data_IF_699041277651
#
_entry.id   IF_699041277651
#
_cell.length_a   1.000
_cell.length_b   1.000
_cell.length_c   1.000
_cell.angle_alpha   90.00
_cell.angle_beta   90.00
_cell.angle_gamma   90.00
#
_symmetry.space_group_name_H-M   'P 1'
#
loop_
_entity.id
_entity.type
_entity.pdbx_description
1 polymer ?
#
# COMPACT_ATOMS: atom_id res chain seq x y z
N UNK A 1 -21.83 -14.74 63.22
CA UNK A 1 -21.25 -14.91 62.01
C UNK A 1 -20.78 -13.70 61.27
N UNK A 2 -19.67 -13.30 61.75
CA UNK A 2 -19.39 -12.25 60.79
C UNK A 2 -18.74 -12.00 59.20
N UNK A 3 -19.50 -11.55 58.55
CA UNK A 3 -19.25 -12.11 57.11
C UNK A 3 -18.58 -10.55 56.60
N UNK A 4 -16.93 -11.03 56.23
CA UNK A 4 -16.19 -9.94 55.64
C UNK A 4 -16.20 -10.12 54.37
N UNK A 5 -16.77 -8.93 53.68
CA UNK A 5 -16.49 -8.63 52.37
C UNK A 5 -15.07 -8.48 51.70
N UNK A 6 -14.64 -9.26 50.98
CA UNK A 6 -13.27 -9.27 50.07
C UNK A 6 -13.37 -8.28 49.16
N UNK A 7 -13.07 -6.96 49.52
CA UNK A 7 -12.48 -6.00 48.26
C UNK A 7 -11.42 -6.27 47.44
N UNK A 8 -11.33 -6.43 46.13
CA UNK A 8 -10.85 -7.42 44.81
C UNK A 8 -10.46 -5.67 44.23
N UNK A 9 -9.41 -5.31 44.84
CA UNK A 9 -8.93 -4.39 43.74
C UNK A 9 -7.98 -4.82 42.38
N UNK A 10 -9.11 -4.22 41.56
CA UNK A 10 -8.71 -4.41 39.76
C UNK A 10 -7.32 -3.87 39.49
N UNK A 11 -5.87 -3.90 39.27
CA UNK A 11 -5.53 -3.14 38.77
C UNK A 11 -5.31 -2.67 37.55
N UNK A 12 -5.25 -1.70 36.79
CA UNK A 12 -5.55 -1.34 35.96
C UNK A 12 -4.38 -1.66 34.83
N UNK A 13 -4.56 -2.45 33.59
CA UNK A 13 -4.05 -2.99 32.84
C UNK A 13 -3.14 -1.80 32.06
N UNK A 14 -1.98 -1.66 32.05
CA UNK A 14 -0.44 -0.77 31.36
C UNK A 14 -1.03 -1.31 29.82
N UNK A 15 -1.27 -0.36 29.15
CA UNK A 15 -1.86 -0.23 27.56
C UNK A 15 -0.10 0.35 26.98
N UNK A 16 0.07 -0.71 26.24
CA UNK A 16 1.16 -0.45 25.69
C UNK A 16 1.31 0.53 24.34
N UNK A 17 2.03 1.81 24.43
CA UNK A 17 2.13 2.66 24.13
C UNK A 17 2.81 2.14 22.89
N UNK A 18 1.70 2.06 21.78
CA UNK A 18 2.66 2.15 20.06
C UNK A 18 3.81 2.98 19.72
N UNK A 19 4.91 2.26 20.19
CA UNK A 19 6.08 3.48 19.07
C UNK A 19 5.41 3.53 17.99
N UNK A 20 5.31 4.76 17.35
CA UNK A 20 5.21 4.96 16.25
C UNK A 20 6.62 5.46 15.30
N UNK A 21 6.77 4.63 14.14
CA UNK A 21 7.77 5.17 13.77
C UNK A 21 7.57 6.27 13.26
N UNK A 22 8.41 7.29 13.02
CA UNK A 22 8.44 8.64 12.01
C UNK A 22 8.48 7.87 10.85
N UNK A 23 7.37 8.68 9.84
CA UNK A 23 7.66 8.62 8.62
C UNK A 23 8.53 9.19 7.74
N UNK A 24 9.44 9.17 7.34
CA UNK A 24 10.67 9.85 6.83
C UNK A 24 10.22 9.58 5.16
N UNK A 25 9.97 10.79 4.27
CA UNK A 25 9.88 11.30 3.16
C UNK A 25 11.37 11.76 2.62
N UNK A 26 11.64 11.69 1.47
CA UNK A 26 12.36 12.28 0.34
C UNK A 26 11.33 13.46 -0.08
N UNK A 27 12.26 14.82 0.44
CA UNK A 27 11.78 16.44 -0.04
C UNK A 27 12.38 16.10 -1.68
N UNK A 28 11.09 16.69 -2.38
CA UNK A 28 11.39 16.85 -3.94
C UNK A 28 12.43 17.69 -4.96
N UNK A 29 13.38 16.27 -5.52
CA UNK A 29 14.72 17.20 -6.08
C UNK A 29 16.23 16.99 -5.17
N UNK A 30 16.16 16.11 -4.22
CA UNK A 30 17.51 16.02 -3.44
C UNK A 30 18.45 15.00 -4.69
N UNK A 31 18.17 14.38 -5.16
CA UNK A 31 18.98 13.46 -5.81
C UNK A 31 19.19 13.31 -7.44
N UNK A 32 19.17 14.36 -8.32
CA UNK A 32 19.79 15.08 -9.40
C UNK A 32 21.31 15.13 -9.41
N UNK A 33 22.02 13.88 -9.28
CA UNK A 33 23.41 13.53 -9.40
C UNK A 33 24.68 12.93 -8.41
N UNK A 34 23.66 12.52 -7.21
CA UNK A 34 24.39 11.25 -5.88
C UNK A 34 25.02 10.06 -6.84
N UNK A 35 26.21 10.00 -6.89
CA UNK A 35 26.78 8.82 -6.88
C UNK A 35 25.91 7.69 -5.78
N UNK A 36 25.66 6.52 -6.33
CA UNK A 36 25.01 5.45 -5.21
C UNK A 36 26.18 4.95 -4.19
N UNK A 37 25.88 5.22 -3.41
CA UNK A 37 26.37 5.18 -1.86
C UNK A 37 26.43 3.26 -2.07
N UNK A 38 27.61 2.86 -2.20
CA UNK A 38 27.30 1.07 -1.42
C UNK A 38 26.50 0.64 -0.59
N UNK A 39 25.50 -0.07 -0.07
CA UNK A 39 24.91 0.10 0.82
C UNK A 39 25.74 -0.55 1.96
N UNK A 40 25.78 -0.25 3.28
CA UNK A 40 26.25 -0.79 4.55
C UNK A 40 25.84 -2.59 4.22
N UNK A 41 25.36 -2.92 3.91
CA UNK A 41 24.48 -4.12 4.79
C UNK A 41 23.52 -4.30 2.92
N UNK A 42 23.36 -5.31 2.48
CA UNK A 42 22.64 -6.16 1.85
C UNK A 42 22.57 -7.41 2.22
N UNK A 43 20.94 -8.53 1.66
CA UNK A 43 20.89 -9.64 1.79
C UNK A 43 21.25 -10.64 0.91
N UNK A 44 21.92 -11.93 1.37
CA UNK A 44 22.70 -12.87 0.46
C UNK A 44 21.64 -12.78 -0.26
N UNK A 45 22.73 -13.46 -1.94
CA UNK A 45 21.59 -13.80 -3.01
C UNK A 45 20.48 -13.05 -3.43
N UNK A 46 19.97 -11.91 -3.04
CA UNK A 46 18.71 -10.79 -3.12
C UNK A 46 18.79 -10.75 -4.24
N UNK A 47 20.05 -10.80 -5.68
CA UNK A 47 19.37 -10.17 -6.90
C UNK A 47 19.04 -11.43 -7.71
N UNK A 48 19.86 -12.60 -7.64
CA UNK A 48 19.28 -13.91 -8.27
C UNK A 48 17.81 -14.26 -7.55
N UNK A 49 17.59 -14.04 -6.27
CA UNK A 49 15.61 -14.35 -6.01
C UNK A 49 15.19 -13.05 -6.47
N UNK A 50 15.57 -12.06 -6.84
CA UNK A 50 14.50 -11.42 -7.33
C UNK A 50 14.47 -11.18 -8.90
N UNK A 51 15.64 -11.97 -9.29
CA UNK A 51 15.85 -12.15 -10.91
C UNK A 51 14.66 -13.42 -11.21
N UNK A 52 14.32 -14.63 -10.13
CA UNK A 52 14.17 -15.81 -10.42
C UNK A 52 12.17 -15.00 -10.13
N UNK A 53 12.04 -14.59 -9.06
CA UNK A 53 10.80 -13.95 -9.04
C UNK A 53 10.16 -12.84 -10.35
N UNK A 54 11.26 -12.29 -10.81
CA UNK A 54 10.75 -11.71 -12.51
C UNK A 54 10.59 -12.34 -13.71
N UNK A 55 11.42 -13.54 -13.57
CA UNK A 55 10.84 -15.07 -14.57
C UNK A 55 9.75 -15.26 -14.00
N UNK A 56 9.20 -15.48 -13.06
CA UNK A 56 7.99 -16.23 -12.41
C UNK A 56 7.05 -15.29 -12.74
N UNK A 57 6.90 -14.20 -12.83
CA UNK A 57 6.35 -13.05 -13.19
C UNK A 57 6.35 -12.78 -14.46
N UNK A 58 6.90 -13.31 -15.71
CA UNK A 58 7.56 -12.56 -16.73
C UNK A 58 6.41 -12.21 -17.82
N UNK A 59 5.07 -12.94 -17.54
CA UNK A 59 3.71 -12.80 -17.99
C UNK A 59 2.83 -12.06 -17.65
N UNK A 60 3.15 -11.08 -16.49
CA UNK A 60 2.02 -9.88 -16.03
C UNK A 60 0.73 -10.76 -16.12
N UNK A 61 0.30 -11.99 -15.77
CA UNK A 61 -0.80 -12.66 -15.52
C UNK A 61 -1.82 -12.11 -13.81
N UNK A 62 -0.79 -11.69 -12.81
CA UNK A 62 -1.68 -11.61 -11.75
C UNK A 62 -3.00 -10.75 -11.54
N UNK A 63 -3.89 -10.82 -10.79
CA UNK A 63 -5.02 -9.77 -10.61
C UNK A 63 -4.44 -8.67 -10.29
N UNK A 64 -3.15 -8.13 -9.85
CA UNK A 64 -2.50 -6.86 -9.80
C UNK A 64 -2.23 -6.23 -10.94
N UNK A 65 -2.08 -7.19 -12.24
CA UNK A 65 -1.23 -6.63 -13.67
C UNK A 65 -3.11 -5.86 -14.34
N UNK A 66 -4.10 -6.61 -14.06
CA UNK A 66 -4.64 -6.26 -15.11
C UNK A 66 -6.09 -5.07 -14.16
N UNK A 67 -6.07 -5.37 -12.88
CA UNK A 67 -7.17 -4.72 -12.24
C UNK A 67 -6.53 -4.46 -10.73
N UNK A 68 -4.74 -4.02 -10.89
CA UNK A 68 -4.41 -2.59 -9.76
C UNK A 68 -5.01 -1.61 -10.04
N UNK A 69 -4.42 -0.50 -8.73
CA UNK A 69 -4.61 0.36 -8.55
C UNK A 69 -4.38 1.43 -10.08
N UNK A 70 -3.53 0.82 -10.29
CA UNK A 70 -2.60 1.11 -11.23
C UNK A 70 -3.21 1.37 -12.95
N UNK A 71 -4.03 0.46 -13.18
CA UNK A 71 -5.06 0.17 -13.79
C UNK A 71 -7.05 1.20 -13.80
N UNK A 72 -6.62 1.89 -12.35
CA UNK A 72 -8.24 1.80 -12.06
C UNK A 72 -8.59 3.51 -11.86
N UNK A 73 -8.16 3.84 -13.88
CA UNK A 73 -8.41 5.18 -13.56
C UNK A 73 -8.46 5.72 -15.30
N UNK A 74 -8.87 6.92 -15.63
CA UNK A 74 -9.82 7.42 -17.13
C UNK A 74 -7.74 8.02 -17.17
N UNK A 75 -7.12 7.54 -18.36
CA UNK A 75 -6.17 7.58 -19.26
C UNK A 75 -6.66 9.30 -20.13
N UNK A 76 -7.87 9.08 -20.42
CA UNK A 76 -7.93 10.77 -21.19
C UNK A 76 -8.72 11.44 -20.31
N UNK A 77 -9.03 11.64 -19.03
CA UNK A 77 -9.20 12.62 -18.47
C UNK A 77 -8.21 13.54 -18.00
N UNK A 78 -8.90 14.58 -17.87
CA UNK A 78 -8.04 16.01 -17.25
C UNK A 78 -7.23 15.61 -16.24
N UNK A 79 -5.79 16.03 -15.98
CA UNK A 79 -4.61 15.31 -15.01
C UNK A 79 -5.10 15.59 -13.78
N UNK A 80 -5.91 16.48 -13.46
CA UNK A 80 -6.39 16.40 -11.77
C UNK A 80 -7.68 15.38 -11.62
N UNK A 81 -8.35 14.96 -12.43
CA UNK A 81 -9.33 13.99 -12.52
C UNK A 81 -8.94 12.66 -12.29
N UNK A 82 -8.09 12.13 -13.39
CA UNK A 82 -7.28 10.98 -13.09
C UNK A 82 -6.30 10.80 -11.85
N UNK A 83 -6.16 11.86 -11.36
CA UNK A 83 -4.98 12.01 -10.01
C UNK A 83 -6.17 11.65 -8.92
N UNK A 84 -7.46 12.12 -8.94
CA UNK A 84 -8.20 12.20 -8.25
C UNK A 84 -8.91 11.07 -8.11
N UNK A 85 -9.27 9.79 -9.37
CA UNK A 85 -9.19 8.86 -9.47
C UNK A 85 -8.55 7.52 -9.08
N UNK A 86 -6.90 7.76 -9.09
CA UNK A 86 -5.86 7.01 -8.30
C UNK A 86 -6.18 6.83 -6.62
N UNK A 87 -6.46 8.27 -6.02
CA UNK A 87 -6.21 8.50 -4.81
C UNK A 87 -7.51 7.51 -4.37
N UNK A 88 -8.86 7.62 -5.21
CA UNK A 88 -9.99 6.69 -4.47
C UNK A 88 -9.91 5.19 -4.93
N UNK A 89 -8.87 4.79 -5.89
CA UNK A 89 -8.69 3.65 -6.07
C UNK A 89 -7.96 2.90 -4.73
N UNK A 90 -7.06 3.96 -4.22
CA UNK A 90 -6.26 3.20 -3.32
C UNK A 90 -6.93 3.10 -2.13
N UNK A 91 -7.62 4.17 -2.13
CA UNK A 91 -8.34 4.15 -0.56
C UNK A 91 -9.87 2.81 -0.20
N UNK A 92 -10.23 2.96 -1.24
CA UNK A 92 -10.79 1.20 -1.85
C UNK A 92 -10.12 0.14 -2.18
N UNK A 93 -8.89 -0.26 -2.41
CA UNK A 93 -8.19 -0.89 -2.02
C UNK A 93 -8.17 -1.59 -0.63
N UNK A 94 -8.00 -0.86 -0.10
CA UNK A 94 -7.51 -1.04 1.47
C UNK A 94 -8.06 -2.68 1.88
N UNK A 95 -7.65 -3.70 2.35
CA UNK A 95 -8.35 -4.57 2.67
C UNK A 95 -9.48 -5.46 1.82
N UNK A 96 -9.33 -5.08 0.58
CA UNK A 96 -10.05 -5.34 -0.53
C UNK A 96 -9.60 -5.61 -1.77
N UNK A 97 -10.04 -7.11 -1.83
CA UNK A 97 -9.48 -7.52 -3.50
C UNK A 97 -9.21 -6.79 -4.74
N UNK A 98 -8.02 -7.07 -5.54
CA UNK A 98 -8.04 -6.48 -6.70
C UNK A 98 -9.46 -6.20 -7.65
N UNK A 99 -10.06 -7.25 -7.71
CA UNK A 99 -10.92 -7.64 -8.32
C UNK A 99 -12.10 -6.30 -7.97
N UNK A 100 -12.43 -6.59 -6.95
CA UNK A 100 -13.84 -5.43 -6.13
C UNK A 100 -13.55 -4.25 -6.04
N UNK A 101 -12.30 -3.94 -5.90
CA UNK A 101 -11.61 -2.69 -5.71
C UNK A 101 -11.68 -2.03 -7.74
N UNK A 102 -11.25 -2.56 -8.34
CA UNK A 102 -11.49 -2.31 -9.76
C UNK A 102 -12.87 -2.25 -10.47
N UNK A 103 -14.05 -3.37 -9.97
CA UNK A 103 -15.22 -3.06 -10.28
C UNK A 103 -15.75 -2.11 -9.80
N UNK A 104 -15.67 -1.94 -8.67
CA UNK A 104 -15.77 -0.35 -8.09
C UNK A 104 -15.55 0.78 -8.73
N UNK A 105 -14.45 0.89 -8.91
CA UNK A 105 -14.00 2.18 -9.74
C UNK A 105 -14.64 2.12 -11.09
N UNK A 106 -14.95 1.40 -11.58
CA UNK A 106 -15.53 0.95 -13.08
C UNK A 106 -16.96 1.84 -13.15
N UNK A 107 -17.53 1.14 -11.71
CA UNK A 107 -18.78 1.92 -11.62
C UNK A 107 -18.84 3.22 -11.17
N UNK A 108 -17.72 3.95 -10.32
CA UNK A 108 -18.12 4.87 -10.31
C UNK A 108 -17.56 6.18 -11.51
N UNK A 109 -17.03 5.93 -12.49
CA UNK A 109 -16.07 6.01 -13.34
C UNK A 109 -17.16 6.32 -14.33
N UNK A 110 -17.92 5.30 -14.83
CA UNK A 110 -19.31 5.59 -15.35
C UNK A 110 -20.28 6.57 -14.98
N UNK A 111 -20.45 6.99 -13.86
CA UNK A 111 -21.01 8.09 -13.32
C UNK A 111 -20.25 9.34 -13.66
N UNK A 112 -19.52 9.23 -13.93
CA UNK A 112 -18.22 10.86 -14.09
C UNK A 112 -17.38 10.98 -12.81
N UNK A 113 -16.73 10.16 -12.54
CA UNK A 113 -15.79 9.97 -11.33
C UNK A 113 -15.26 11.51 -10.85
N UNK A 114 -14.95 12.62 -10.36
CA UNK A 114 -14.52 13.54 -10.10
C UNK A 114 -14.87 14.10 -8.64
N UNK A 115 -14.09 14.89 -8.30
CA UNK A 115 -14.62 15.56 -6.83
C UNK A 115 -16.08 16.35 -6.56
N UNK A 116 -16.31 16.69 -7.51
CA UNK A 116 -18.07 17.49 -7.71
C UNK A 116 -18.70 16.65 -7.86
N UNK A 117 -18.66 15.57 -8.74
CA UNK A 117 -19.81 14.48 -8.46
C UNK A 117 -20.06 13.97 -7.25
N UNK A 118 -18.83 13.25 -6.26
CA UNK A 118 -18.54 12.77 -5.30
C UNK A 118 -18.74 13.33 -4.39
N UNK A 119 -19.13 15.13 -3.95
CA UNK A 119 -19.28 16.10 -3.38
C UNK A 119 -21.08 16.48 -3.01
N UNK A 120 -21.74 15.94 -4.41
CA UNK A 120 -23.25 15.89 -4.55
C UNK A 120 -23.84 14.67 -4.98
N UNK A 121 -23.04 13.29 -4.53
CA UNK A 121 -23.69 11.98 -4.30
C UNK A 121 -23.68 12.20 -2.65
N UNK A 122 -25.45 11.68 -2.27
CA UNK A 122 -25.43 11.20 -0.90
C UNK A 122 -24.80 9.46 -0.50
N UNK A 123 -24.27 9.77 1.08
CA UNK A 123 -23.67 8.95 1.41
C UNK A 123 -24.51 7.18 0.87
N UNK A 124 -25.79 7.07 0.79
CA UNK A 124 -26.40 5.58 0.43
C UNK A 124 -26.14 5.22 -1.16
N UNK A 125 -26.06 5.96 -2.26
CA UNK A 125 -25.95 6.36 -3.32
C UNK A 125 -24.06 5.75 -3.39
N UNK A 126 -23.43 6.69 -2.60
CA UNK A 126 -22.11 6.20 -3.01
C UNK A 126 -21.97 4.79 -2.49
N UNK A 127 -22.49 4.49 -1.11
CA UNK A 127 -21.99 3.05 -0.52
C UNK A 127 -22.71 2.26 -1.25
N UNK A 128 -23.97 2.31 -2.24
CA UNK A 128 -24.44 1.25 -2.81
C UNK A 128 -23.70 1.17 -4.49
N UNK A 129 -23.09 2.07 -4.49
CA UNK A 129 -21.69 2.21 -6.06
C UNK A 129 -20.39 1.48 -5.42
N UNK A 130 -19.65 1.44 -4.17
CA UNK A 130 -18.79 1.13 -3.67
C UNK A 130 -19.00 -0.51 -3.24
N UNK A 131 -20.33 -1.20 -2.89
CA UNK A 131 -20.31 -2.24 -2.34
C UNK A 131 -19.86 -3.08 -3.22
N UNK A 132 -19.37 -4.47 -3.06
CA UNK A 132 -19.34 -5.03 -1.94
C UNK A 132 -17.48 -4.82 -1.24
N UNK A 133 -16.74 -3.32 -1.57
CA UNK A 133 -15.59 -3.11 -0.99
C UNK A 133 -15.76 -3.17 0.76
N UNK A 134 -14.70 -3.75 1.13
CA UNK A 134 -14.33 -4.11 3.10
C UNK A 134 -14.60 -2.79 2.87
N UNK A 135 -15.24 -2.88 4.15
CA UNK A 135 -15.40 -1.76 5.02
C UNK A 135 -15.79 -0.18 4.47
N UNK A 136 -16.89 -0.83 3.79
CA UNK A 136 -17.66 0.32 2.57
C UNK A 136 -17.89 1.42 3.49
N UNK A 137 -18.72 1.46 4.07
CA UNK A 137 -19.02 2.18 5.46
C UNK A 137 -18.33 3.51 5.52
N UNK A 138 -17.08 2.65 6.14
CA UNK A 138 -16.13 3.83 6.45
C UNK A 138 -15.49 4.25 5.98
N UNK A 139 -15.21 3.90 4.70
CA UNK A 139 -14.86 4.47 2.92
C UNK A 139 -16.04 5.17 2.49
N UNK A 140 -17.16 5.32 2.85
CA UNK A 140 -17.86 6.85 2.04
C UNK A 140 -17.47 7.54 3.08
N UNK A 141 -17.37 7.82 4.03
CA UNK A 141 -16.82 8.59 5.13
C UNK A 141 -15.85 9.29 5.38
N UNK A 142 -15.09 8.52 4.50
CA UNK A 142 -13.65 8.85 4.24
C UNK A 142 -13.24 9.60 3.11
N UNK A 143 -13.57 8.82 2.10
CA UNK A 143 -14.42 9.54 0.59
C UNK A 143 -14.90 11.15 0.67
N UNK A 144 -15.67 11.29 1.12
CA UNK A 144 -16.40 12.06 1.75
C UNK A 144 -15.87 13.71 2.12
N UNK A 145 -15.12 12.92 3.37
CA UNK A 145 -14.16 13.81 4.19
C UNK A 145 -13.25 14.65 3.33
N UNK A 146 -12.55 13.43 2.86
CA UNK A 146 -10.88 13.35 1.71
C UNK A 146 -11.31 14.56 0.35
N UNK A 147 -12.58 13.95 -0.29
CA UNK A 147 -12.99 14.93 -0.91
C UNK A 147 -13.13 16.42 -0.97
N UNK A 148 -14.07 16.39 0.56
CA UNK A 148 -14.09 17.82 0.58
C UNK A 148 -13.12 19.27 0.99
N UNK A 149 -12.25 18.10 1.73
CA UNK A 149 -10.73 18.68 2.01
C UNK A 149 -10.07 18.92 0.87
N UNK A 150 -10.11 18.07 -0.38
CA UNK A 150 -9.61 18.30 -1.87
C UNK A 150 -10.24 20.05 -2.21
N UNK A 151 -11.47 19.50 -2.24
CA UNK A 151 -12.23 21.00 -3.40
C UNK A 151 -11.72 22.35 -1.86
N UNK A 152 -11.70 22.23 -0.68
CA UNK A 152 -11.00 23.53 -0.35
C UNK A 152 -9.86 24.21 -0.12
N UNK A 153 -8.95 22.72 -0.12
CA UNK A 153 -7.95 23.34 0.82
C UNK A 153 -6.56 22.98 -1.02
N UNK A 154 -6.85 22.18 -1.46
CA UNK A 154 -6.15 22.10 -2.62
C UNK A 154 -6.35 22.13 -4.52
N UNK A 155 -7.66 23.02 -4.19
CA UNK A 155 -8.16 23.33 -5.86
C UNK A 155 -8.78 22.23 -6.34
N UNK A 156 -9.50 21.30 -5.76
CA UNK A 156 -9.93 20.20 -5.90
C UNK A 156 -8.87 19.07 -6.92
N UNK A 157 -7.80 19.07 -6.64
CA UNK A 157 -6.46 17.93 -6.67
C UNK A 157 -6.46 17.64 -5.50
N UNK A 158 -5.76 16.39 -5.80
CA UNK A 158 -5.02 15.70 -4.36
C UNK A 158 -3.47 16.47 -3.76
N UNK A 159 -3.12 16.44 -2.74
CA UNK A 159 -1.63 16.69 -2.71
C UNK A 159 -0.64 15.74 -3.61
N UNK A 160 0.62 17.19 -3.44
CA UNK A 160 2.04 16.72 -4.26
C UNK A 160 2.93 16.48 -3.50
N UNK A 161 2.84 15.93 -2.30
CA UNK A 161 3.57 15.81 -1.20
C UNK A 161 3.10 14.80 -0.24
N UNK A 162 4.02 13.60 0.36
CA UNK A 162 3.45 12.15 0.82
C UNK A 162 3.14 12.63 2.38
N UNK A 163 3.41 13.78 2.92
CA UNK A 163 3.14 14.11 4.18
C UNK A 163 1.52 14.69 4.30
N UNK A 164 1.69 15.27 3.24
CA UNK A 164 0.03 15.73 2.99
C UNK A 164 -0.66 14.94 2.46
N UNK A 165 -0.58 13.73 1.55
CA UNK A 165 -1.29 12.60 1.21
C UNK A 165 -1.98 12.04 2.34
N UNK A 166 -0.40 11.67 3.48
CA UNK A 166 -0.98 11.08 4.66
C UNK A 166 -1.85 11.72 5.85
N UNK A 167 -2.04 12.95 5.94
CA UNK A 167 -3.38 13.77 6.88
C UNK A 167 -4.71 13.95 6.12
N UNK A 168 -4.78 13.43 4.95
CA UNK A 168 -6.23 12.60 4.10
C UNK A 168 -6.71 11.82 5.22
N UNK A 169 -8.01 12.34 5.37
CA UNK A 169 -8.61 10.62 6.18
C UNK A 169 -8.54 9.50 5.71
N UNK A 170 -8.32 8.55 6.22
CA UNK A 170 -8.27 7.32 5.42
C UNK A 170 -7.19 6.50 5.00
N UNK A 171 -5.86 7.84 4.39
CA UNK A 171 -4.97 7.65 3.58
C UNK A 171 -3.82 7.34 4.56
N UNK A 172 -3.06 6.36 3.94
CA UNK A 172 -1.70 5.88 4.92
C UNK A 172 -0.39 5.99 4.27
N UNK A 173 0.93 5.48 5.00
CA UNK A 173 2.44 5.91 3.69
C UNK A 173 1.92 4.97 2.56
N UNK A 174 1.53 3.63 3.01
CA UNK A 174 1.51 3.10 1.71
C UNK A 174 1.13 3.30 0.46
N UNK A 175 -0.64 4.01 0.92
CA UNK A 175 -1.21 4.50 -0.35
C UNK A 175 -0.76 6.12 -0.94
N UNK A 176 -0.08 6.61 0.07
CA UNK A 176 0.89 8.26 -0.17
C UNK A 176 1.60 7.90 -1.18
N UNK A 177 2.67 6.90 -0.63
CA UNK A 177 3.75 6.10 -2.10
C UNK A 177 3.19 5.89 -3.43
N UNK A 178 1.84 5.26 -3.22
CA UNK A 178 1.69 4.83 -4.38
C UNK A 178 1.14 6.04 -5.35
N UNK A 179 0.49 6.63 -4.55
CA UNK A 179 -0.07 7.67 -4.60
C UNK A 179 0.75 8.55 -6.09
N UNK A 180 2.49 9.13 -5.23
CA UNK A 180 3.06 9.74 -5.68
C UNK A 180 3.52 9.16 -6.79
N UNK A 181 4.22 7.61 -6.74
CA UNK A 181 4.36 6.96 -7.89
C UNK A 181 3.36 6.85 -9.30
N UNK A 182 2.03 7.07 -9.27
CA UNK A 182 1.09 7.02 -9.89
C UNK A 182 1.02 8.13 -10.62
N UNK A 183 0.19 8.65 -9.32
CA UNK A 183 -0.46 10.39 -9.65
C UNK A 183 0.64 11.28 -10.24
N UNK A 184 1.48 11.15 -9.76
CA UNK A 184 2.70 12.24 -9.87
C UNK A 184 4.08 11.75 -10.13
N UNK A 185 4.43 10.95 -11.24
CA UNK A 185 5.24 9.91 -11.87
C UNK A 185 7.13 10.12 -10.74
N UNK A 186 6.13 10.13 -9.50
CA UNK A 186 7.24 10.35 -8.11
C UNK A 186 7.24 8.86 -7.52
N UNK A 187 8.82 8.68 -7.50
CA UNK A 187 9.49 7.76 -6.19
C UNK A 187 9.56 8.44 -5.30
N UNK A 188 8.75 8.76 -4.47
CA UNK A 188 8.98 8.90 -3.06
C UNK A 188 9.30 7.95 -1.91
N UNK A 189 9.56 6.83 -2.15
CA UNK A 189 9.49 5.49 -1.26
C UNK A 189 8.50 4.10 -1.72
N UNK A 190 9.25 3.36 -0.67
CA UNK A 190 8.93 1.51 -1.50
C UNK A 190 7.48 2.08 -0.65
N UNK A 191 6.34 1.50 -1.90
CA UNK A 191 5.03 1.08 -0.84
C UNK A 191 4.75 -0.33 -0.61
N UNK A 192 4.81 -0.51 0.93
CA UNK A 192 5.08 -1.76 1.56
C UNK A 192 3.80 -1.83 2.05
N UNK A 193 3.17 -3.12 1.50
CA UNK A 193 1.85 -3.67 1.77
C UNK A 193 2.14 -4.95 2.48
N UNK A 194 1.22 -5.72 2.93
CA UNK A 194 0.98 -7.31 3.05
C UNK A 194 1.99 -7.92 2.36
N UNK A 195 1.49 -7.98 1.11
CA UNK A 195 2.81 -9.12 0.29
C UNK A 195 4.10 -8.58 0.21
N UNK A 196 4.46 -7.72 0.06
CA UNK A 196 5.93 -6.82 0.42
C UNK A 196 6.58 -7.30 1.61
N UNK A 197 5.51 -6.36 2.58
CA UNK A 197 6.21 -7.19 4.27
C UNK A 197 6.36 -8.37 4.15
N UNK A 198 5.59 -9.39 3.81
CA UNK A 198 5.78 -10.76 4.44
C UNK A 198 6.69 -11.54 3.34
N UNK A 199 6.64 -10.90 2.04
CA UNK A 199 7.51 -11.59 1.05
C UNK A 199 8.95 -11.04 2.01
N UNK A 200 9.35 -9.91 2.10
CA UNK A 200 10.86 -9.51 2.23
C UNK A 200 10.91 -10.66 3.39
N UNK A 201 10.02 -10.36 4.58
CA UNK A 201 10.40 -11.52 5.79
C UNK A 201 10.96 -13.01 5.80
N UNK A 202 10.09 -13.20 4.68
CA UNK A 202 10.59 -14.59 3.89
C UNK A 202 11.48 -15.15 3.39
N UNK A 203 12.05 -13.93 2.48
CA UNK A 203 13.21 -14.07 1.68
C UNK A 203 14.12 -13.46 2.55
N UNK A 204 14.20 -13.07 3.50
CA UNK A 204 15.60 -12.35 4.74
C UNK A 204 15.62 -11.23 3.94
N UNK A 205 15.12 -10.53 3.25
CA UNK A 205 15.14 -9.12 2.71
C UNK A 205 15.53 -8.04 3.71
N UNK A 206 15.30 -8.20 5.04
CA UNK A 206 15.52 -7.49 5.97
C UNK A 206 16.24 -7.83 7.03
N UNK A 207 17.13 -7.09 7.40
CA UNK A 207 18.57 -7.38 8.50
C UNK A 207 18.18 -8.46 9.43
N UNK A 208 16.93 -7.80 10.56
CA UNK A 208 15.60 -8.07 11.50
C UNK A 208 15.19 -8.29 10.93
N UNK A 209 13.60 -9.40 10.84
CA UNK A 209 12.68 -9.47 11.24
C UNK A 209 11.63 -7.82 11.61
N UNK A 210 11.29 -7.56 10.74
CA UNK A 210 9.73 -6.23 10.99
C UNK A 210 8.77 -6.84 11.32
N UNK A 211 8.20 -6.07 12.04
CA UNK A 211 6.70 -6.14 12.33
C UNK A 211 5.58 -5.50 12.29
N UNK A 212 5.98 -4.07 11.65
CA UNK A 212 4.66 -3.30 10.95
C UNK A 212 5.90 -2.68 9.61
N UNK A 213 4.84 -2.55 8.58
CA UNK A 213 5.26 -2.68 6.84
C UNK A 213 5.87 -1.45 6.87
N UNK A 214 5.95 -0.44 7.80
CA UNK A 214 7.01 0.38 7.70
C UNK A 214 8.22 0.65 8.55
N UNK A 215 8.63 -0.46 9.38
CA UNK A 215 9.86 -1.04 9.47
C UNK A 215 10.41 -1.49 8.14
N UNK A 216 9.60 -2.36 7.53
CA UNK A 216 10.10 -3.34 6.47
C UNK A 216 10.77 -2.08 5.17
N UNK A 217 9.30 -1.21 5.23
CA UNK A 217 9.70 -0.35 4.28
C UNK A 217 11.73 0.78 4.44
N UNK A 218 11.45 1.01 5.65
CA UNK A 218 13.11 1.93 6.10
C UNK A 218 13.97 0.58 6.25
N UNK A 219 13.74 -0.42 6.20
CA UNK A 219 15.17 -1.44 6.43
C UNK A 219 15.20 -2.00 5.08
N UNK A 220 14.13 -1.87 3.63
CA UNK A 220 14.71 -2.02 2.20
C UNK A 220 15.30 -1.01 1.45
N UNK A 221 14.37 0.37 1.89
CA UNK A 221 15.37 1.78 1.29
C UNK A 221 16.73 1.66 1.68
N UNK A 222 17.20 1.49 3.08
CA UNK A 222 18.77 1.40 3.24
C UNK A 222 19.42 1.10 2.60
N UNK A 223 19.38 -0.36 1.50
CA UNK A 223 19.89 -1.11 0.78
C UNK A 223 19.88 -1.81 -0.59
N UNK A 224 18.03 -1.46 -0.83
CA UNK A 224 17.87 -1.33 -2.26
C UNK A 224 17.84 -0.33 -3.39
N UNK A 225 18.50 -0.80 -4.46
CA UNK A 225 18.80 0.21 -5.38
C UNK A 225 17.59 1.04 -5.93
N UNK A 226 17.58 2.35 -5.72
CA UNK A 226 16.33 3.06 -5.83
C UNK A 226 15.86 3.18 -7.09
N UNK A 227 16.25 2.70 -8.10
CA UNK A 227 15.85 2.34 -9.66
C UNK A 227 14.66 0.82 -9.45
N UNK A 228 14.51 0.24 -8.16
CA UNK A 228 14.28 -1.24 -8.22
C UNK A 228 12.48 -0.47 -7.15
N UNK A 229 12.73 0.87 -6.55
CA UNK A 229 11.13 1.17 -5.70
C UNK A 229 10.35 1.12 -6.56
N UNK A 230 10.21 1.78 -7.66
CA UNK A 230 8.86 2.00 -8.27
C UNK A 230 8.49 0.22 -8.27
N UNK A 231 9.62 -0.74 -8.98
CA UNK A 231 8.92 -2.30 -9.45
C UNK A 231 8.96 -3.28 -8.26
N UNK A 232 9.31 -2.69 -7.19
CA UNK A 232 9.08 -4.01 -5.74
C UNK A 232 7.89 -4.04 -5.59
N UNK A 233 6.75 -3.25 -5.79
CA UNK A 233 5.69 -3.09 -4.54
C UNK A 233 4.56 -4.13 -6.30
N UNK A 234 4.83 -3.95 -7.13
CA UNK A 234 3.67 -4.88 -8.04
C UNK A 234 4.38 -6.13 -8.61
N UNK A 235 5.33 -6.09 -8.20
CA UNK A 235 6.34 -7.27 -8.69
C UNK A 235 6.02 -8.39 -7.18
N UNK A 236 6.19 -7.63 -6.45
CA UNK A 236 5.84 -8.69 -5.10
C UNK A 236 4.02 -8.73 -4.45
N UNK A 237 3.53 -7.96 -5.08
CA UNK A 237 2.36 -8.02 -4.94
C UNK A 237 1.69 -9.65 -5.62
N UNK A 238 1.82 -9.72 -7.12
CA UNK A 238 1.59 -10.86 -7.78
C UNK A 238 2.26 -11.47 -7.65
N UNK A 239 3.35 -11.65 -7.52
CA UNK A 239 4.07 -13.36 -6.81
C UNK A 239 3.93 -13.11 -5.51
N UNK A 240 3.23 -12.50 -4.73
CA UNK A 240 2.37 -13.07 -3.79
C UNK A 240 0.83 -13.30 -3.71
N UNK A 241 0.32 -13.00 -4.93
CA UNK A 241 -1.38 -13.29 -5.13
C UNK A 241 -1.28 -14.80 -5.79
N UNK A 242 0.33 -15.32 -6.47
CA UNK A 242 0.11 -16.32 -7.43
C UNK A 242 1.23 -17.60 -6.56
N UNK A 243 1.97 -17.35 -5.67
CA UNK A 243 3.41 -18.31 -5.49
C UNK A 243 3.61 -18.33 -3.81
N UNK A 244 3.80 -16.86 -3.45
CA UNK A 244 4.10 -16.55 -2.03
C UNK A 244 2.99 -16.61 -1.70
N UNK A 245 1.93 -17.06 -1.49
CA UNK A 245 0.71 -17.36 -0.46
C UNK A 245 1.09 -16.59 1.19
N UNK A 246 -0.04 -16.20 1.65
CA UNK A 246 -0.08 -16.19 2.94
C UNK A 246 0.16 -17.26 3.77
N UNK A 247 -0.81 -17.92 3.40
CA UNK A 247 -0.99 -19.59 3.67
C UNK A 247 -0.74 -20.60 2.93
N UNK A 248 0.00 -21.97 3.16
CA UNK A 248 0.51 -22.49 2.20
C UNK A 248 1.21 -21.99 0.70
N UNK A 249 2.37 -21.19 0.97
CA UNK A 249 2.49 -21.15 0.00
C UNK A 249 3.20 -22.11 -1.24
N UNK A 250 3.30 -21.74 -2.33
CA UNK A 250 3.71 -22.63 -3.42
C UNK A 250 4.96 -23.01 -3.79
N UNK A 251 5.64 -23.62 -2.59
CA UNK A 251 7.39 -23.66 -2.62
C UNK A 251 7.82 -24.84 -3.16
N UNK A 252 7.33 -25.68 -3.55
CA UNK A 252 7.75 -26.62 -4.49
C UNK A 252 7.68 -26.19 -6.62
N UNK A 253 6.95 -24.95 -6.00
CA UNK A 253 7.01 -24.46 -7.98
C UNK A 253 7.99 -23.61 -7.72
N UNK A 254 8.32 -22.84 -6.42
CA UNK A 254 8.73 -21.60 -6.87
C UNK A 254 10.08 -21.98 -6.96
N UNK A 255 10.53 -21.11 -7.91
CA UNK A 255 12.08 -20.83 -8.97
C UNK A 255 13.53 -20.68 -7.57
N UNK A 256 12.89 -20.09 -6.70
CA UNK A 256 13.62 -19.47 -5.34
C UNK A 256 13.66 -20.76 -4.23
N UNK A 257 12.92 -21.95 -4.61
CA UNK A 257 12.99 -23.01 -3.43
C UNK A 257 14.23 -23.86 -2.54
N UNK A 258 14.90 -23.92 -4.03
CA UNK A 258 16.53 -24.08 -3.32
C UNK A 258 17.08 -22.58 -2.32
N UNK A 259 17.16 -21.50 -2.83
CA UNK A 259 17.87 -20.42 -2.00
C UNK A 259 16.98 -19.54 -1.15
N UNK A 260 15.91 -20.14 -0.69
CA UNK A 260 14.74 -19.28 -0.09
C UNK A 260 14.84 -19.50 1.32
N UNK A 261 15.14 -18.67 2.24
CA UNK A 261 15.46 -19.65 4.07
C UNK A 261 14.01 -19.80 4.39
N UNK A 262 13.07 -19.52 4.08
CA UNK A 262 11.68 -19.97 4.41
C UNK A 262 11.14 -21.07 3.63
N UNK A 263 11.64 -21.52 2.11
CA UNK A 263 11.29 -22.89 1.93
C UNK A 263 11.75 -24.24 2.38
N UNK A 264 12.34 -23.93 3.54
CA UNK A 264 12.81 -25.75 4.28
C UNK A 264 12.15 -25.43 5.69
N UNK A 265 11.24 -24.41 6.15
CA UNK A 265 10.22 -24.48 7.15
C UNK A 265 8.37 -24.90 6.77
#
# INVERSE_FOLDING_TARGET
AVSQTRSTTSTPRRSRRRKSVAIAYDEPGQDEGAEPQRPRWEPRDWQEQLERIREMRRSRDAPVDEMGVDKCYDTSAPPQVMRYQVLLSLMLSSQTKDQVTSAAMLRLRQRGLTVDSVLQMDDATLGQIIYPVGFWRNKVKYIKQTTAILKQKYGGDIPSTVEELVQLPGVGPKMAHLAMNIAWDSVSGIAVDTHVHRITNRLKWVKKETKYPEETRVALEEWLPRDLWREINWLLVGFGQQTCLPVNPRCSQCLNQDICPAAKR
#
